data_IF_204958334995
#
_entry.id   IF_204958334995
#
_cell.length_a   1.000
_cell.length_b   1.000
_cell.length_c   1.000
_cell.angle_alpha   90.00
_cell.angle_beta   90.00
_cell.angle_gamma   90.00
#
_symmetry.space_group_name_H-M   'P 1'
#
loop_
_entity.id
_entity.type
_entity.pdbx_description
1 polymer ?
#
# COMPACT_ATOMS: atom_id res chain seq x y z
N UNK A 1 -23.41 11.94 -20.59
CA UNK A 1 -23.79 10.36 -20.87
C UNK A 1 -22.59 9.20 -20.29
N UNK A 2 -23.05 8.48 -19.69
CA UNK A 2 -22.55 7.49 -19.36
C UNK A 2 -21.54 6.67 -19.95
N UNK A 3 -20.35 6.74 -19.59
CA UNK A 3 -19.32 6.20 -20.27
C UNK A 3 -18.99 4.92 -19.70
N UNK A 4 -19.63 4.52 -18.44
CA UNK A 4 -19.48 2.96 -17.64
C UNK A 4 -19.94 1.97 -18.01
N UNK A 5 -20.69 2.21 -19.20
CA UNK A 5 -21.52 1.04 -19.84
C UNK A 5 -20.47 0.40 -21.13
N UNK A 6 -19.17 0.94 -21.55
CA UNK A 6 -18.37 0.29 -22.85
C UNK A 6 -17.70 -0.62 -22.04
N UNK A 7 -17.57 -1.83 -23.02
CA UNK A 7 -16.60 -2.66 -22.22
C UNK A 7 -15.09 -2.24 -22.40
N UNK A 8 -14.33 -1.83 -21.17
CA UNK A 8 -12.79 -2.09 -21.07
C UNK A 8 -12.36 -2.16 -22.55
N UNK A 9 -12.01 -3.03 -23.28
CA UNK A 9 -11.77 -4.20 -24.34
C UNK A 9 -12.19 -2.55 -26.11
N UNK A 10 -13.02 -1.84 -25.83
CA UNK A 10 -13.38 -1.25 -26.94
C UNK A 10 -13.25 0.43 -26.76
N UNK A 11 -12.64 0.46 -25.88
CA UNK A 11 -12.32 1.78 -25.11
C UNK A 11 -10.88 2.00 -25.92
N UNK A 12 -10.85 3.31 -26.69
CA UNK A 12 -9.70 4.31 -27.20
C UNK A 12 -8.58 4.36 -26.03
N UNK A 13 -7.40 4.40 -26.10
CA UNK A 13 -6.16 4.56 -24.89
C UNK A 13 -6.69 5.76 -23.97
N UNK A 14 -7.17 7.07 -24.49
CA UNK A 14 -7.53 8.30 -23.99
C UNK A 14 -8.44 7.66 -23.20
N UNK A 15 -9.88 7.55 -23.26
CA UNK A 15 -10.58 7.24 -23.22
C UNK A 15 -10.22 6.56 -22.09
N UNK A 16 -9.69 5.00 -21.77
CA UNK A 16 -9.11 4.18 -20.79
C UNK A 16 -8.56 5.27 -19.72
N UNK A 17 -7.84 6.28 -19.68
CA UNK A 17 -6.67 7.22 -18.92
C UNK A 17 -8.01 7.60 -18.10
N UNK A 18 -8.47 8.19 -19.15
CA UNK A 18 -9.31 9.10 -18.28
C UNK A 18 -10.50 8.52 -17.17
N UNK A 19 -10.65 6.89 -17.75
CA UNK A 19 -11.31 6.19 -16.93
C UNK A 19 -10.54 6.01 -15.76
N UNK A 20 -9.42 5.72 -15.35
CA UNK A 20 -8.44 5.45 -14.49
C UNK A 20 -8.10 6.82 -13.80
N UNK A 21 -7.83 7.55 -14.14
CA UNK A 21 -7.87 8.81 -13.34
C UNK A 21 -8.97 9.53 -12.46
N UNK A 22 -10.60 8.73 -13.32
CA UNK A 22 -11.70 8.81 -12.44
C UNK A 22 -11.64 7.97 -11.40
N UNK A 23 -11.64 6.60 -11.67
CA UNK A 23 -11.41 5.90 -10.75
C UNK A 23 -10.16 5.76 -9.43
N UNK A 24 -9.52 6.53 -9.47
CA UNK A 24 -7.96 6.92 -8.46
C UNK A 24 -8.99 8.26 -8.23
N UNK A 25 -9.55 9.22 -8.25
CA UNK A 25 -10.04 10.08 -8.23
C UNK A 25 -11.65 9.88 -7.04
N UNK A 26 -12.23 9.22 -7.54
CA UNK A 26 -13.46 9.41 -7.00
C UNK A 26 -13.54 7.69 -6.09
N UNK A 27 -12.79 6.68 -6.43
CA UNK A 27 -12.92 4.96 -6.05
C UNK A 27 -11.90 5.06 -4.87
N UNK A 28 -12.11 3.29 -4.61
CA UNK A 28 -11.08 2.89 -3.02
C UNK A 28 -10.18 3.53 -3.02
N UNK A 29 -9.46 3.45 -4.19
CA UNK A 29 -7.65 4.51 -4.07
C UNK A 29 -7.47 5.57 -4.30
N UNK A 30 -8.58 6.52 -4.10
CA UNK A 30 -8.60 8.30 -3.88
C UNK A 30 -7.59 8.23 -2.08
N UNK A 31 -8.08 7.16 -1.70
CA UNK A 31 -6.95 7.19 -0.10
C UNK A 31 -5.55 7.38 -0.35
N UNK A 32 -5.16 6.40 -1.19
CA UNK A 32 -3.91 6.95 -1.24
C UNK A 32 -3.50 8.07 -2.25
N UNK A 33 -4.26 8.47 -3.35
CA UNK A 33 -4.43 9.65 -4.37
C UNK A 33 -4.17 10.75 -2.88
N UNK A 34 -4.81 11.11 -2.12
CA UNK A 34 -5.22 11.77 -1.15
C UNK A 34 -3.63 12.26 -0.52
N UNK A 35 -3.31 10.45 0.01
CA UNK A 35 -2.11 10.71 1.04
C UNK A 35 -0.57 10.99 0.69
N UNK A 36 -1.27 10.66 -1.09
CA UNK A 36 0.10 11.23 -1.84
C UNK A 36 0.16 13.18 -1.89
N UNK A 37 -0.83 13.17 -1.96
CA UNK A 37 -1.34 14.71 -2.07
C UNK A 37 -0.23 15.78 -1.20
N UNK A 38 -1.30 14.75 -0.01
CA UNK A 38 -0.83 15.54 1.22
C UNK A 38 0.40 15.64 2.11
N UNK A 39 0.89 14.59 1.50
CA UNK A 39 2.11 13.88 2.09
C UNK A 39 2.00 13.23 3.29
N UNK A 40 0.79 12.59 3.66
CA UNK A 40 0.63 12.13 4.69
C UNK A 40 1.00 10.51 5.40
N UNK A 41 1.33 10.15 6.53
CA UNK A 41 1.48 8.90 6.94
C UNK A 41 0.39 8.09 7.26
N UNK A 42 1.31 6.94 6.39
CA UNK A 42 0.02 5.44 6.08
C UNK A 42 0.68 4.48 6.77
N UNK A 43 -0.06 3.36 6.98
CA UNK A 43 0.08 1.79 7.74
C UNK A 43 -0.38 0.91 6.92
N UNK A 44 0.27 -0.14 6.01
CA UNK A 44 0.05 -0.66 5.27
C UNK A 44 0.90 -1.99 5.67
N UNK A 45 -0.42 -2.82 6.05
CA UNK A 45 -0.45 -4.26 6.70
C UNK A 45 0.11 -5.15 5.48
N UNK A 46 1.00 -6.04 5.28
CA UNK A 46 1.38 -7.42 4.46
C UNK A 46 1.42 -8.04 4.68
N UNK A 47 0.79 -9.31 4.01
CA UNK A 47 0.45 -10.45 4.12
C UNK A 47 1.66 -11.70 4.79
N UNK A 48 2.78 -11.04 4.99
CA UNK A 48 4.00 -11.96 5.64
C UNK A 48 3.58 -11.38 7.21
N UNK A 49 2.94 -10.51 7.70
CA UNK A 49 2.08 -10.15 8.83
C UNK A 49 3.46 -8.99 9.27
N UNK A 50 3.73 -8.59 8.11
CA UNK A 50 4.88 -7.43 8.25
C UNK A 50 3.78 -6.03 8.77
N UNK A 51 4.58 -4.44 8.99
CA UNK A 51 3.54 -3.67 9.00
C UNK A 51 4.57 -2.70 8.81
N UNK A 52 3.95 -1.80 7.77
CA UNK A 52 4.85 -0.60 6.79
C UNK A 52 4.44 0.66 7.52
N UNK A 53 5.35 1.59 8.39
CA UNK A 53 4.56 3.00 8.27
C UNK A 53 5.30 3.54 7.59
N UNK A 54 4.96 4.25 6.94
CA UNK A 54 5.88 4.97 5.16
C UNK A 54 4.75 6.33 4.65
N UNK A 55 5.67 7.12 3.73
CA UNK A 55 4.77 7.60 3.03
C UNK A 55 4.43 7.61 1.10
N UNK A 56 3.58 7.40 1.21
CA UNK A 56 3.49 7.19 -0.46
C UNK A 56 4.23 7.58 -1.01
N UNK A 57 4.95 7.95 -2.27
CA UNK A 57 5.28 8.70 -3.20
C UNK A 57 4.08 8.58 -4.81
N UNK A 58 4.59 7.57 -5.49
CA UNK A 58 3.66 6.78 -6.15
C UNK A 58 2.73 5.42 -6.09
N UNK A 59 1.46 5.48 -6.63
CA UNK A 59 0.95 4.13 -6.81
C UNK A 59 0.51 3.90 -8.11
N UNK A 60 -0.04 2.33 -8.31
CA UNK A 60 -0.77 2.38 -9.34
C UNK A 60 -1.95 1.55 -9.53
N UNK A 61 -2.33 0.82 -10.36
CA UNK A 61 -3.93 0.24 -10.37
C UNK A 61 -3.80 -1.32 -9.71
N UNK A 62 -2.55 -1.79 -9.40
CA UNK A 62 -2.39 -2.95 -8.80
C UNK A 62 -2.16 -2.58 -7.40
N UNK A 63 -1.79 -1.39 -7.13
CA UNK A 63 -1.84 -1.09 -5.54
C UNK A 63 0.00 -1.37 -5.35
N UNK A 64 1.01 -1.66 -6.42
CA UNK A 64 2.07 -1.04 -6.32
C UNK A 64 2.17 -0.13 -5.73
N UNK A 65 3.40 0.36 -4.64
CA UNK A 65 3.85 1.81 -3.97
C UNK A 65 5.22 2.42 -4.49
N UNK A 66 5.83 3.33 -4.48
CA UNK A 66 7.22 4.03 -4.06
C UNK A 66 6.58 4.39 -2.87
N UNK A 67 7.67 4.21 -1.87
CA UNK A 67 7.16 4.12 -0.22
C UNK A 67 8.96 4.78 -0.27
N UNK A 68 8.38 5.89 0.83
CA UNK A 68 10.14 7.08 1.58
C UNK A 68 9.48 6.68 2.98
N UNK A 69 10.61 6.61 3.77
CA UNK A 69 10.56 6.80 4.99
C UNK A 69 10.02 5.76 5.66
N UNK A 70 10.12 4.44 5.08
CA UNK A 70 9.67 3.24 5.70
C UNK A 70 10.54 2.75 6.98
N UNK A 71 9.40 2.77 7.82
CA UNK A 71 9.54 1.70 9.16
C UNK A 71 8.66 0.69 9.02
N UNK A 72 9.79 -0.27 8.63
CA UNK A 72 8.88 -1.98 8.57
C UNK A 72 9.36 -2.16 10.56
N UNK A 73 8.03 -3.41 10.61
CA UNK A 73 7.71 -3.62 12.16
C UNK A 73 7.17 -5.16 11.92
N UNK A 74 7.85 -6.04 12.70
CA UNK A 74 7.10 -7.54 12.72
C UNK A 74 7.52 -7.84 14.51
N UNK A 75 6.76 -8.91 14.57
CA UNK A 75 7.18 -9.56 15.48
C UNK A 75 8.01 -11.22 15.13
N UNK A 76 9.21 -11.13 15.78
CA UNK A 76 9.91 -12.45 15.94
C UNK A 76 9.51 -13.42 17.54
N UNK A 77 9.09 -14.59 17.19
CA UNK A 77 9.12 -15.68 18.42
C UNK A 77 10.22 -16.18 17.76
N UNK A 78 11.64 -16.13 19.00
CA UNK A 78 12.55 -17.27 18.70
C UNK A 78 11.97 -18.64 20.05
N UNK A 79 12.66 -19.77 19.05
CA UNK A 79 12.73 -20.91 19.65
C UNK A 79 13.82 -20.53 20.56
N UNK A 80 13.77 -21.31 21.96
CA UNK A 80 14.64 -21.63 22.58
C UNK A 80 15.33 -23.24 21.99
N UNK A 81 16.50 -23.78 23.03
CA UNK A 81 17.20 -24.64 22.25
C UNK A 81 16.34 -26.09 23.06
N UNK A 82 15.26 -26.02 23.87
CA UNK A 82 14.40 -27.16 24.07
C UNK A 82 12.70 -26.64 23.65
N UNK A 83 12.71 -26.19 22.26
CA UNK A 83 11.69 -26.52 21.37
C UNK A 83 10.63 -25.58 21.85
N UNK A 84 10.85 -24.77 23.32
CA UNK A 84 9.72 -24.05 23.69
C UNK A 84 9.57 -22.67 23.23
N UNK A 85 8.35 -22.17 22.63
CA UNK A 85 8.38 -20.65 22.45
C UNK A 85 8.79 -19.69 23.49
N UNK A 86 9.80 -18.67 22.91
CA UNK A 86 10.34 -17.98 24.00
C UNK A 86 9.49 -16.77 23.90
N UNK A 87 9.31 -15.37 24.62
CA UNK A 87 8.89 -14.60 24.80
C UNK A 87 8.88 -13.71 23.23
N UNK A 88 7.49 -13.09 23.17
CA UNK A 88 8.08 -12.50 21.21
C UNK A 88 8.77 -11.05 21.71
N UNK A 89 9.23 -11.00 20.15
CA UNK A 89 10.27 -9.91 20.32
C UNK A 89 10.03 -9.03 19.02
N UNK A 90 9.71 -7.47 19.44
CA UNK A 90 9.48 -6.54 18.48
C UNK A 90 10.81 -6.07 17.99
N UNK A 91 10.71 -6.38 16.59
CA UNK A 91 11.91 -5.72 15.50
C UNK A 91 11.20 -4.93 14.53
N UNK A 92 12.19 -3.84 14.52
CA UNK A 92 12.14 -2.73 13.26
C UNK A 92 13.02 -2.63 12.52
N UNK A 93 13.17 -2.21 11.46
CA UNK A 93 13.91 -1.70 10.10
C UNK A 93 13.06 -0.47 9.80
N UNK A 94 14.43 0.32 9.16
CA UNK A 94 14.15 1.53 8.47
C UNK A 94 14.92 1.53 7.26
N UNK A 95 14.34 2.01 5.85
CA UNK A 95 14.37 1.90 4.78
C UNK A 95 14.01 3.35 4.14
N UNK A 96 14.75 4.04 3.80
CA UNK A 96 14.69 5.67 3.15
C UNK A 96 13.82 5.20 1.85
N UNK A 97 14.20 4.41 1.20
CA UNK A 97 13.30 4.56 -0.01
C UNK A 97 13.03 2.80 -0.30
N UNK A 98 11.58 2.17 -0.44
CA UNK A 98 11.32 1.06 -1.19
C UNK A 98 9.98 1.00 -2.00
N UNK A 99 10.60 -0.17 -3.03
CA UNK A 99 9.44 -0.29 -4.13
C UNK A 99 8.49 -1.30 -3.35
N UNK A 100 7.42 -1.17 -3.02
CA UNK A 100 6.15 -2.36 -2.30
C UNK A 100 5.64 -2.66 -3.40
N UNK A 101 5.32 -4.10 -3.68
CA UNK A 101 4.63 -4.80 -5.04
C UNK A 101 2.92 -4.70 -3.67
N UNK A 102 2.00 -4.94 -4.78
CA UNK A 102 0.58 -4.60 -4.28
C UNK A 102 0.28 -5.76 -3.77
N UNK A 103 0.62 -6.96 -4.68
CA UNK A 103 0.19 -8.15 -4.41
C UNK A 103 0.48 -9.15 -2.65
N UNK A 104 1.55 -7.85 -2.32
CA UNK A 104 2.09 -8.19 -0.36
C UNK A 104 0.70 -7.23 0.63
N UNK A 105 0.24 -5.99 -0.29
CA UNK A 105 -0.22 -5.42 0.54
C UNK A 105 -1.88 -6.16 0.74
N UNK A 106 -2.24 -6.57 1.94
CA UNK A 106 -3.40 -6.32 2.49
C UNK A 106 -4.05 -5.44 2.74
N UNK A 107 -3.98 -4.87 4.08
CA UNK A 107 -5.19 -3.23 4.26
C UNK A 107 -3.88 -2.24 4.42
N UNK A 108 -4.45 -1.41 4.09
CA UNK A 108 -3.94 0.17 4.31
C UNK A 108 -5.33 1.35 4.89
N UNK A 109 -4.24 1.72 5.62
CA UNK A 109 -4.73 2.75 6.34
C UNK A 109 -3.92 4.18 6.29
N UNK A 110 -4.91 5.06 6.13
CA UNK A 110 -4.22 6.42 5.72
C UNK A 110 -4.79 7.54 7.30
N UNK A 111 -3.42 7.34 7.92
CA UNK A 111 -3.39 8.57 8.42
C UNK A 111 -4.04 9.87 8.58
N UNK A 112 -4.83 10.39 9.66
CA UNK A 112 -5.99 11.73 9.18
C UNK A 112 -4.85 12.69 9.85
N UNK A 113 -4.33 12.53 11.20
CA UNK A 113 -3.46 13.26 11.71
C UNK A 113 -2.99 14.15 11.05
#
# INVERSE_FOLDING_TARGET
MSTVNKPKSEMTEEELRQQEELEFNTGPLSVLQQSVKNNNQILISCRNNHKLLARVKAFDRHCNMVLENVKEMWTETPRTGKGSKAKPVNKDRFVSKMFLRGDTVVLVLRNTV
#
